data_IF_228411807300
#
_entry.id   IF_228411807300
#
_cell.length_a   1.000
_cell.length_b   1.000
_cell.length_c   1.000
_cell.angle_alpha   90.00
_cell.angle_beta   90.00
_cell.angle_gamma   90.00
#
_symmetry.space_group_name_H-M   'P 1'
#
loop_
_entity.id
_entity.type
_entity.pdbx_description
1 polymer ?
#
# COMPACT_ATOMS: atom_id res chain seq x y z
N UNK A 1 33.41 9.09 -13.28
CA UNK A 1 33.18 7.90 -13.59
C UNK A 1 32.01 7.58 -12.44
N UNK A 2 30.98 7.96 -12.45
CA UNK A 2 29.94 7.55 -12.03
C UNK A 2 29.71 6.92 -12.01
N UNK A 3 29.22 5.55 -11.13
CA UNK A 3 29.20 4.08 -11.30
C UNK A 3 27.17 4.29 -11.62
N UNK A 4 27.08 3.52 -12.30
CA UNK A 4 26.17 3.46 -12.75
C UNK A 4 25.57 2.54 -11.76
N UNK A 5 24.82 3.11 -10.32
CA UNK A 5 24.61 2.44 -9.19
C UNK A 5 23.27 1.42 -9.62
N UNK A 6 23.16 0.09 -9.51
CA UNK A 6 21.92 -0.62 -9.47
C UNK A 6 20.78 -0.03 -8.45
N UNK A 7 19.86 0.70 -9.69
CA UNK A 7 18.57 1.26 -8.63
C UNK A 7 18.16 -0.02 -7.87
N UNK A 8 17.50 0.24 -6.71
CA UNK A 8 17.03 -0.22 -5.92
C UNK A 8 15.76 -1.13 -6.15
N UNK A 9 14.59 -1.54 -6.23
CA UNK A 9 13.64 -2.39 -6.64
C UNK A 9 12.28 -1.53 -5.64
N UNK A 10 11.49 -1.18 -5.96
CA UNK A 10 10.22 -0.76 -5.61
C UNK A 10 9.05 -1.52 -5.47
N UNK A 11 8.76 -2.91 -4.41
CA UNK A 11 7.32 -3.25 -4.92
C UNK A 11 6.51 -2.83 -4.15
N UNK A 12 5.30 -2.99 -4.50
CA UNK A 12 3.66 -2.39 -3.60
C UNK A 12 2.86 -3.54 -3.77
N UNK A 13 2.50 -4.21 -2.58
CA UNK A 13 1.33 -5.03 -2.19
C UNK A 13 0.16 -4.22 -1.80
N UNK A 14 -0.88 -4.05 -2.73
CA UNK A 14 -2.27 -3.20 -2.58
C UNK A 14 -3.72 -4.12 -1.87
N UNK A 15 -4.46 -3.35 -1.84
CA UNK A 15 -5.78 -4.43 -1.19
C UNK A 15 -6.55 -3.64 -0.38
N UNK A 16 -7.60 -3.70 0.11
CA UNK A 16 -8.67 -3.54 0.73
C UNK A 16 -8.46 -4.08 1.99
N UNK A 17 -8.79 -3.94 3.39
CA UNK A 17 -8.17 -4.13 4.90
C UNK A 17 -8.62 -5.34 5.20
N UNK A 18 -7.94 -6.61 5.37
CA UNK A 18 -8.53 -7.85 5.59
C UNK A 18 -8.16 -8.61 4.43
N UNK A 19 -7.49 -8.16 3.58
CA UNK A 19 -6.70 -8.92 2.35
C UNK A 19 -5.51 -9.75 2.90
N UNK A 20 -4.74 -9.60 3.97
CA UNK A 20 -3.60 -9.86 4.62
C UNK A 20 -2.21 -9.56 3.59
N UNK A 21 -2.45 -8.02 3.32
CA UNK A 21 -1.10 -7.34 2.88
C UNK A 21 -0.23 -7.35 3.73
N UNK A 22 -0.24 -6.89 5.15
CA UNK A 22 0.81 -7.04 6.13
C UNK A 22 1.79 -8.26 6.03
N UNK A 23 0.63 -9.46 6.27
CA UNK A 23 1.35 -10.73 6.44
C UNK A 23 2.10 -10.91 5.10
N UNK A 24 1.65 -10.22 3.42
CA UNK A 24 2.49 -10.63 2.65
C UNK A 24 3.64 -10.24 2.65
N UNK A 25 3.72 -8.59 2.78
CA UNK A 25 4.79 -7.96 3.17
C UNK A 25 5.74 -8.37 4.31
N UNK A 26 5.41 -9.17 5.09
CA UNK A 26 6.51 -9.73 5.67
C UNK A 26 6.61 -11.01 5.45
N UNK A 27 6.38 -11.84 4.79
CA UNK A 27 6.92 -13.02 4.52
C UNK A 27 7.42 -12.98 3.13
N UNK A 28 7.27 -11.63 2.30
CA UNK A 28 8.23 -11.33 1.03
C UNK A 28 9.69 -10.58 1.57
N UNK A 29 9.18 -10.21 2.60
CA UNK A 29 10.60 -9.44 3.35
C UNK A 29 11.37 -10.39 3.87
N UNK A 30 10.90 -11.39 4.71
CA UNK A 30 11.83 -12.45 5.45
C UNK A 30 12.90 -13.48 4.14
N UNK A 31 11.48 -13.50 3.38
CA UNK A 31 12.31 -14.32 1.52
C UNK A 31 13.35 -13.47 1.05
N UNK A 32 13.35 -12.67 1.06
CA UNK A 32 14.39 -11.37 0.31
C UNK A 32 15.52 -11.18 1.11
N UNK A 33 15.84 -11.34 2.67
CA UNK A 33 16.18 -11.05 3.50
C UNK A 33 16.98 -12.46 3.53
N UNK A 34 16.59 -13.95 3.80
CA UNK A 34 17.50 -15.08 3.43
C UNK A 34 18.26 -15.01 2.34
N UNK A 35 17.74 -14.20 0.62
CA UNK A 35 18.78 -14.22 0.29
C UNK A 35 19.46 -12.96 -0.13
N UNK A 36 20.10 -12.40 1.34
CA UNK A 36 21.16 -11.25 1.43
C UNK A 36 20.71 -10.00 0.70
N UNK A 37 19.14 -9.74 0.34
CA UNK A 37 19.09 -8.51 0.11
C UNK A 37 18.66 -8.16 1.39
N UNK A 38 19.22 -6.28 1.03
CA UNK A 38 18.87 -5.27 2.01
C UNK A 38 17.43 -4.42 1.65
N UNK A 39 16.87 -5.18 3.29
CA UNK A 39 15.21 -4.69 2.52
C UNK A 39 14.55 -3.76 3.39
N UNK A 40 13.88 -2.89 2.91
CA UNK A 40 13.11 -1.64 3.41
C UNK A 40 11.71 -1.94 3.28
N UNK A 41 11.01 -2.42 4.69
CA UNK A 41 9.16 -2.14 4.70
C UNK A 41 8.98 -1.02 4.91
N UNK A 42 7.91 -0.24 4.59
CA UNK A 42 7.27 0.86 4.68
C UNK A 42 6.17 0.63 4.24
N UNK A 43 4.98 1.10 5.55
CA UNK A 43 3.40 1.00 5.39
C UNK A 43 2.89 2.47 4.89
N UNK A 44 1.84 2.68 4.34
CA UNK A 44 1.10 3.86 4.08
C UNK A 44 -0.30 3.87 4.41
N UNK A 45 -0.85 4.93 5.05
CA UNK A 45 -0.25 6.33 5.53
C UNK A 45 1.21 6.39 6.53
N UNK A 46 0.77 5.65 7.33
CA UNK A 46 1.97 5.34 8.54
C UNK A 46 1.69 3.79 9.13
N UNK A 47 2.62 3.99 9.91
CA UNK A 47 2.44 2.24 10.50
C UNK A 47 2.46 2.02 12.02
N UNK A 48 1.65 1.50 12.95
CA UNK A 48 2.01 1.03 14.55
C UNK A 48 3.85 0.77 14.93
N UNK A 49 4.09 0.11 13.86
CA UNK A 49 5.59 -0.17 13.83
C UNK A 49 6.73 0.77 13.49
N UNK A 50 6.83 1.73 13.92
CA UNK A 50 8.02 2.50 14.01
C UNK A 50 9.29 2.47 12.85
N UNK A 51 9.09 1.13 12.77
CA UNK A 51 10.65 0.97 11.46
C UNK A 51 10.05 1.20 10.19
N UNK A 52 8.84 0.76 10.11
CA UNK A 52 7.89 0.76 8.72
C UNK A 52 7.02 2.43 8.02
N UNK A 53 7.78 3.77 9.39
CA UNK A 53 7.01 4.60 8.87
C UNK A 53 8.05 5.60 9.69
N UNK A 54 7.47 7.03 9.48
CA UNK A 54 7.98 8.15 10.18
C UNK A 54 7.52 8.51 11.05
N UNK A 55 7.79 9.49 12.07
CA UNK A 55 7.24 9.74 13.26
C UNK A 55 6.09 11.44 12.58
N UNK A 56 6.11 12.08 11.52
CA UNK A 56 5.45 12.48 10.84
C UNK A 56 4.38 12.35 9.98
N UNK A 57 4.55 10.98 9.28
CA UNK A 57 3.68 10.62 9.26
C UNK A 57 2.58 9.58 9.51
N UNK A 58 3.17 9.29 10.94
CA UNK A 58 2.17 8.90 11.99
C UNK A 58 1.49 9.54 12.40
N UNK A 59 1.84 11.14 13.03
CA UNK A 59 0.61 12.13 13.33
C UNK A 59 -0.16 12.42 12.49
N UNK A 60 -0.50 12.23 10.72
CA UNK A 60 -1.15 12.45 9.60
C UNK A 60 -2.18 10.85 9.70
N UNK A 61 -1.13 9.86 9.58
CA UNK A 61 -2.43 8.79 10.32
C UNK A 61 -2.91 8.72 11.27
N UNK A 62 -2.98 9.28 12.28
CA UNK A 62 -3.22 9.62 13.38
C UNK A 62 -4.96 10.10 13.45
N UNK A 63 -4.53 11.54 12.96
CA UNK A 63 -5.66 12.67 12.30
C UNK A 63 -6.79 11.47 11.68
N UNK A 64 -5.80 11.08 10.50
CA UNK A 64 -7.09 10.47 9.35
C UNK A 64 -7.58 9.36 10.20
N UNK A 65 -7.54 8.58 10.60
CA UNK A 65 -7.81 7.19 11.62
C UNK A 65 -9.08 7.63 12.69
N UNK A 66 -8.91 8.67 12.96
CA UNK A 66 -9.56 9.51 14.43
C UNK A 66 -10.95 9.63 13.94
N UNK A 67 -11.54 9.07 14.30
CA UNK A 67 -13.44 9.10 14.28
C UNK A 67 -14.25 10.29 15.01
N UNK A 68 -13.46 10.99 15.55
CA UNK A 68 -13.81 12.50 16.40
C UNK A 68 -13.93 13.31 15.17
N UNK A 69 -13.01 13.15 14.37
CA UNK A 69 -12.98 14.33 12.92
C UNK A 69 -13.68 13.55 11.76
N UNK A 70 -14.61 14.37 11.29
CA UNK A 70 -15.58 14.30 10.17
C UNK A 70 -14.60 15.22 8.63
N UNK A 71 -13.66 14.19 8.26
CA UNK A 71 -12.70 14.99 7.47
C UNK A 71 -13.72 15.48 6.24
N UNK A 72 -13.36 16.48 5.54
CA UNK A 72 -13.96 16.55 3.92
C UNK A 72 -13.10 15.74 3.41
N UNK A 73 -12.96 14.73 2.25
CA UNK A 73 -12.61 14.03 1.10
C UNK A 73 -11.04 14.89 0.65
N UNK A 74 -11.21 16.04 0.58
CA UNK A 74 -10.25 16.92 -0.12
C UNK A 74 -9.02 16.89 1.22
N UNK A 75 -9.45 17.10 2.15
CA UNK A 75 -8.90 17.34 3.55
C UNK A 75 -8.26 15.96 3.82
N UNK A 76 -8.61 14.63 3.61
CA UNK A 76 -8.36 13.36 3.63
C UNK A 76 -7.10 13.16 2.27
N UNK A 77 -7.69 13.52 1.50
CA UNK A 77 -6.16 13.35 0.13
C UNK A 77 -5.17 14.07 0.35
N UNK A 78 -5.43 15.39 1.02
CA UNK A 78 -3.89 16.40 1.11
C UNK A 78 -3.25 15.97 2.41
N UNK A 79 -3.82 15.04 3.56
CA UNK A 79 -3.17 14.38 4.57
C UNK A 79 -2.65 13.05 4.27
N UNK A 80 -3.27 12.13 3.08
CA UNK A 80 -2.56 10.88 2.61
C UNK A 80 -1.44 11.18 1.29
N UNK A 81 -1.57 12.23 1.07
CA UNK A 81 -0.35 13.24 -0.04
C UNK A 81 0.76 13.90 1.17
N UNK A 82 0.95 14.04 2.09
CA UNK A 82 1.71 15.17 3.31
C UNK A 82 2.35 13.70 3.80
N UNK A 83 1.78 12.25 4.45
CA UNK A 83 1.99 11.44 4.47
C UNK A 83 3.10 10.86 4.16
N UNK A 84 2.69 10.35 2.43
CA UNK A 84 3.04 9.81 1.36
C UNK A 84 4.74 10.72 1.06
N UNK A 85 4.43 11.93 1.06
CA UNK A 85 5.25 12.94 0.62
C UNK A 85 6.89 12.42 1.94
N UNK A 86 6.38 12.54 3.03
CA UNK A 86 7.08 12.03 4.23
C UNK A 86 7.89 10.39 3.91
N UNK A 87 7.21 9.42 3.87
CA UNK A 87 7.88 8.39 3.59
C UNK A 87 8.50 8.10 1.94
N UNK A 88 8.26 8.81 1.18
CA UNK A 88 8.95 9.09 -0.32
C UNK A 88 10.56 9.79 0.22
N UNK A 89 10.63 10.89 0.93
CA UNK A 89 11.84 11.35 0.98
C UNK A 89 12.97 10.88 1.86
N UNK A 90 11.89 10.01 3.10
CA UNK A 90 12.76 9.64 4.55
C UNK A 90 13.23 8.38 4.35
N UNK A 91 12.35 7.85 3.67
CA UNK A 91 12.66 6.19 3.74
C UNK A 91 12.58 5.23 2.49
N UNK A 92 11.74 5.45 1.29
CA UNK A 92 11.64 5.15 0.12
C UNK A 92 12.75 5.43 -0.72
N UNK A 93 12.71 6.72 -1.08
CA UNK A 93 13.75 7.36 -1.79
C UNK A 93 14.97 7.25 -1.76
N UNK A 94 15.66 7.20 -0.28
CA UNK A 94 16.46 6.80 -0.12
C UNK A 94 17.67 5.27 0.12
N UNK A 95 16.44 4.75 0.25
CA UNK A 95 16.44 2.96 -0.02
C UNK A 95 17.01 2.44 -1.34
N UNK A 96 16.20 3.02 -2.17
CA UNK A 96 16.26 3.01 -3.27
C UNK A 96 17.41 3.25 -4.03
N UNK A 97 18.20 4.53 -3.29
CA UNK A 97 19.09 4.88 -3.96
C UNK A 97 20.33 4.40 -3.35
N UNK A 98 20.53 3.84 -2.85
CA UNK A 98 21.59 2.76 -2.02
C UNK A 98 21.35 1.22 -2.33
N UNK A 99 20.41 0.92 -3.52
CA UNK A 99 20.17 -0.57 -3.51
C UNK A 99 19.59 -1.05 -3.21
N UNK A 100 18.59 -0.79 -2.36
CA UNK A 100 17.43 -1.76 -1.21
C UNK A 100 16.47 -2.32 -2.19
N UNK A 101 16.19 -3.39 -1.58
CA UNK A 101 14.84 -3.54 -2.22
C UNK A 101 14.03 -2.93 -1.05
N UNK A 102 12.73 -2.08 -1.22
CA UNK A 102 11.34 -1.24 -0.72
C UNK A 102 10.42 -2.50 -1.06
N UNK A 103 9.47 -2.85 0.01
CA UNK A 103 8.72 -3.65 0.02
C UNK A 103 7.46 -2.17 0.95
N UNK A 104 6.41 -1.74 0.36
CA UNK A 104 5.48 -0.75 0.48
C UNK A 104 3.99 -1.88 0.93
N UNK A 105 3.00 -1.93 2.07
CA UNK A 105 2.33 -1.99 2.15
C UNK A 105 1.22 -0.53 1.71
N UNK A 106 0.70 -0.50 0.72
CA UNK A 106 -0.41 0.25 0.07
C UNK A 106 1.05 1.28 -0.54
N UNK A 107 0.57 2.09 -1.86
CA UNK A 107 0.70 3.70 -2.19
C UNK A 107 -0.72 4.29 -2.86
N UNK A 108 -0.02 5.50 -3.64
CA UNK A 108 -1.49 5.85 -4.38
C UNK A 108 -2.27 5.43 -5.36
N UNK A 109 -2.01 4.16 -5.40
CA UNK A 109 -3.43 3.42 -5.96
C UNK A 109 -4.20 2.90 -4.93
N UNK A 110 -3.88 2.89 -3.56
CA UNK A 110 -4.99 3.09 -2.60
C UNK A 110 -5.49 4.92 -2.48
N UNK A 111 -4.99 5.74 -2.73
CA UNK A 111 -5.96 6.44 -3.14
C UNK A 111 -6.84 7.31 -4.65
N UNK A 112 -6.28 6.45 -4.91
CA UNK A 112 -7.40 5.89 -5.96
C UNK A 112 -8.17 5.07 -5.78
N UNK A 113 -8.43 4.83 -4.93
CA UNK A 113 -9.43 3.46 -4.84
C UNK A 113 -10.39 3.99 -3.40
N UNK A 114 -9.78 4.58 -2.32
CA UNK A 114 -10.96 5.25 -1.32
C UNK A 114 -10.84 6.85 -1.24
N UNK A 115 -10.01 7.76 -1.64
CA UNK A 115 -10.38 9.22 -2.25
C UNK A 115 -11.35 9.12 -3.86
N UNK A 116 -10.59 8.30 -4.64
CA UNK A 116 -11.26 8.88 -6.12
C UNK A 116 -12.53 7.66 -6.24
N UNK A 117 -12.47 6.25 -6.03
CA UNK A 117 -14.02 5.40 -5.92
C UNK A 117 -15.03 5.74 -4.97
N UNK A 118 -14.31 5.93 -3.62
CA UNK A 118 -14.96 5.64 -2.81
C UNK A 118 -15.44 7.48 -2.43
N UNK A 119 -14.97 8.53 -2.58
CA UNK A 119 -15.19 9.64 -2.39
C UNK A 119 -15.52 10.82 -3.27
N UNK A 120 -15.24 9.97 -4.58
CA UNK A 120 -15.44 10.98 -5.68
C UNK A 120 -14.55 11.95 -6.41
N UNK A 121 -13.44 11.97 -5.40
CA UNK A 121 -12.53 12.63 -6.24
C UNK A 121 -11.85 12.34 -7.90
N UNK A 122 -12.02 13.33 -8.50
CA UNK A 122 -11.07 13.15 -9.99
C UNK A 122 -9.96 12.21 -9.88
N UNK A 123 -9.66 10.75 -10.12
CA UNK A 123 -8.40 10.73 -10.03
C UNK A 123 -6.98 11.35 -11.10
N UNK A 124 -7.45 11.71 -12.24
CA UNK A 124 -6.45 13.09 -12.54
C UNK A 124 -6.20 13.82 -11.75
N UNK A 125 -6.80 14.27 -10.86
CA UNK A 125 -6.32 15.41 -9.54
C UNK A 125 -5.44 14.89 -8.69
N UNK A 126 -5.65 13.59 -7.87
CA UNK A 126 -4.54 12.34 -7.64
C UNK A 126 -3.48 12.53 -8.12
N UNK A 127 -3.49 11.65 -9.21
CA UNK A 127 -2.15 11.58 -9.63
C UNK A 127 -1.53 12.61 -10.21
N UNK A 128 -1.71 13.65 -10.34
CA UNK A 128 -1.05 15.41 -10.58
C UNK A 128 -0.57 15.62 -9.25
N UNK A 129 -1.49 15.93 -7.89
CA UNK A 129 -0.81 16.01 -6.70
C UNK A 129 0.44 14.80 -6.11
N UNK A 130 0.05 13.39 -6.54
CA UNK A 130 1.26 12.76 -5.89
C UNK A 130 2.63 12.84 -6.81
N UNK A 131 2.32 13.31 -7.84
CA UNK A 131 3.56 13.39 -8.76
C UNK A 131 4.31 14.37 -8.75
N UNK A 132 3.81 14.97 -7.81
CA UNK A 132 4.05 16.43 -7.51
C UNK A 132 4.94 16.44 -6.37
N UNK A 133 4.29 15.88 -5.46
CA UNK A 133 5.13 15.61 -3.88
C UNK A 133 5.81 14.31 -3.95
N UNK A 134 5.91 13.45 -4.60
CA UNK A 134 6.86 12.21 -5.02
C UNK A 134 7.56 12.44 -6.21
N UNK A 135 7.99 11.61 -6.85
CA UNK A 135 8.16 11.85 -8.04
C UNK A 135 7.88 10.40 -9.10
N UNK A 136 8.76 10.70 -10.34
CA UNK A 136 8.43 9.69 -11.57
C UNK A 136 8.65 8.43 -10.87
N UNK A 137 9.17 8.32 -10.41
CA UNK A 137 10.22 6.57 -9.78
C UNK A 137 9.19 6.27 -9.16
N UNK A 138 8.75 7.29 -7.75
CA UNK A 138 7.11 6.73 -7.03
C UNK A 138 6.00 6.04 -7.53
N UNK A 139 5.57 7.05 -8.99
CA UNK A 139 4.90 6.58 -9.58
C UNK A 139 4.60 5.32 -10.48
N UNK A 140 5.61 4.83 -10.42
CA UNK A 140 6.35 3.68 -11.07
C UNK A 140 7.00 2.47 -10.47
N UNK A 141 6.51 1.99 -9.50
CA UNK A 141 6.93 0.47 -9.22
C UNK A 141 7.28 -0.38 -9.97
N UNK A 142 8.44 -1.22 -9.94
CA UNK A 142 8.82 -2.10 -10.41
C UNK A 142 7.84 -3.85 -10.45
N UNK A 143 6.93 -3.61 -9.38
CA UNK A 143 5.96 -4.53 -9.22
C UNK A 143 5.08 -4.34 -8.51
N UNK A 144 3.49 -4.00 -8.77
CA UNK A 144 2.55 -4.09 -7.97
C UNK A 144 1.89 -5.20 -7.90
N UNK A 145 0.76 -6.00 -6.66
CA UNK A 145 -0.03 -6.98 -7.07
C UNK A 145 -1.23 -6.24 -6.46
N UNK A 146 -2.40 -6.39 -6.62
CA UNK A 146 -3.58 -6.41 -5.83
C UNK A 146 -4.23 -8.05 -5.34
N UNK A 147 -3.89 -7.57 -3.97
CA UNK A 147 -5.19 -8.51 -2.89
C UNK A 147 -6.12 -8.54 -3.05
N UNK A 148 -6.89 -9.57 -3.22
CA UNK A 148 -8.61 -9.47 -3.16
C UNK A 148 -9.20 -10.30 -2.71
N UNK A 149 -10.18 -10.32 -1.66
CA UNK A 149 -11.02 -10.90 -0.89
C UNK A 149 -12.13 -10.96 -0.52
N UNK A 150 -13.63 -11.92 -1.00
CA UNK A 150 -14.67 -11.35 -0.68
C UNK A 150 -14.74 -10.37 0.88
N UNK A 151 -15.73 -9.77 0.50
CA UNK A 151 -16.26 -8.88 2.00
C UNK A 151 -16.47 -9.80 3.45
N UNK A 152 -17.40 -10.97 2.79
CA UNK A 152 -17.16 -11.94 4.67
C UNK A 152 -15.97 -12.10 4.61
N UNK A 153 -14.91 -12.70 3.68
CA UNK A 153 -13.63 -13.26 4.35
C UNK A 153 -12.80 -12.14 5.43
N UNK A 154 -13.28 -10.88 4.25
CA UNK A 154 -12.10 -9.88 5.32
C UNK A 154 -12.63 -9.11 6.27
N UNK A 155 -14.11 -9.31 6.70
CA UNK A 155 -14.67 -8.75 7.91
C UNK A 155 -14.88 -9.98 9.12
N UNK A 156 -14.47 -10.97 8.64
CA UNK A 156 -14.43 -12.15 9.40
C UNK A 156 -12.66 -12.01 10.17
N UNK A 157 -11.41 -11.69 9.06
CA UNK A 157 -9.97 -11.69 9.69
C UNK A 157 -9.92 -10.42 10.45
N UNK A 158 -10.88 -9.16 10.20
CA UNK A 158 -10.78 -8.12 10.95
C UNK A 158 -11.53 -8.33 12.18
N UNK A 159 -12.85 -8.77 12.28
CA UNK A 159 -13.14 -9.97 13.32
C UNK A 159 -12.33 -10.19 14.53
N UNK A 160 -10.90 -10.59 13.76
CA UNK A 160 -10.40 -11.87 14.51
C UNK A 160 -9.41 -11.39 14.77
N UNK A 161 -8.74 -10.35 14.48
CA UNK A 161 -7.53 -9.43 15.13
C UNK A 161 -7.76 -9.13 16.23
N UNK A 162 -8.62 -8.77 16.75
CA UNK A 162 -9.41 -8.08 18.07
C UNK A 162 -9.07 -7.09 18.25
N UNK A 163 -10.26 -6.44 19.63
CA UNK A 163 -10.66 -5.11 19.85
C UNK A 163 -9.11 -4.22 20.09
N UNK A 164 -7.89 -4.64 19.64
CA UNK A 164 -6.95 -3.64 20.53
C UNK A 164 -6.72 -2.61 19.92
N UNK A 165 -7.53 -2.60 18.38
CA UNK A 165 -7.68 -1.15 17.70
C UNK A 165 -9.00 -0.78 17.60
N UNK A 166 -8.98 0.60 17.81
CA UNK A 166 -10.19 0.95 17.48
C UNK A 166 -10.27 0.87 15.68
N UNK A 167 -11.68 0.78 15.33
CA UNK A 167 -12.30 0.35 14.09
C UNK A 167 -11.78 1.87 13.44
N UNK A 168 -11.39 2.36 12.70
CA UNK A 168 -11.04 3.36 11.82
C UNK A 168 -11.58 4.00 11.20
N UNK A 169 -11.81 4.80 10.71
CA UNK A 169 -12.76 6.30 10.16
C UNK A 169 -13.25 5.42 8.89
N UNK A 170 -12.29 4.46 8.03
CA UNK A 170 -12.55 4.35 6.82
C UNK A 170 -13.04 2.58 6.78
N UNK A 171 -12.81 2.18 7.92
CA UNK A 171 -13.27 0.86 7.92
C UNK A 171 -15.12 0.89 8.79
N UNK A 172 -15.33 1.89 9.48
CA UNK A 172 -16.38 2.10 10.07
C UNK A 172 -17.61 2.65 9.29
N UNK A 173 -17.03 3.17 8.12
CA UNK A 173 -17.85 3.50 6.78
C UNK A 173 -18.92 2.34 6.14
N UNK A 174 -20.24 2.57 6.11
CA UNK A 174 -21.04 1.88 5.53
C UNK A 174 -20.86 0.79 4.62
N UNK A 175 -21.50 -0.87 4.33
CA UNK A 175 -21.42 -1.43 3.35
C UNK A 175 -21.29 -0.97 2.04
N UNK A 176 -22.43 0.04 1.37
CA UNK A 176 -21.93 0.59 0.43
C UNK A 176 -20.33 0.98 -0.09
N UNK A 177 -19.85 2.15 1.24
CA UNK A 177 -18.65 2.81 0.63
C UNK A 177 -17.78 1.41 1.09
N UNK A 178 -17.70 0.27 1.32
CA UNK A 178 -16.87 -0.81 1.13
C UNK A 178 -17.05 -1.53 0.02
N UNK A 179 -17.92 -1.58 -0.42
CA UNK A 179 -18.50 -2.18 -1.87
C UNK A 179 -17.96 -1.31 -2.89
N UNK A 180 -17.90 0.14 -2.84
CA UNK A 180 -17.27 0.60 -3.85
C UNK A 180 -15.97 0.63 -3.51
N UNK A 181 -15.01 0.30 -2.27
CA UNK A 181 -13.33 0.15 -2.17
C UNK A 181 -13.36 -1.06 -3.09
N UNK A 182 -14.22 -2.55 -2.83
CA UNK A 182 -13.46 -3.30 -3.28
C UNK A 182 -13.66 -3.71 -5.04
N UNK A 183 -14.41 -2.69 -5.41
CA UNK A 183 -14.99 -2.49 -7.03
C UNK A 183 -13.67 -1.39 -7.10
N UNK A 184 -13.53 -0.82 -6.79
CA UNK A 184 -12.09 0.33 -7.17
C UNK A 184 -10.92 -0.18 -7.11
N UNK A 185 -10.51 -1.10 -6.66
CA UNK A 185 -9.34 -2.39 -6.39
C UNK A 185 -9.54 -3.45 -7.60
N UNK A 186 -10.56 -3.67 -7.92
CA UNK A 186 -10.85 -3.94 -9.30
C UNK A 186 -10.53 -3.70 -10.60
N UNK A 187 -11.18 -2.31 -10.05
CA UNK A 187 -11.00 -1.34 -11.19
C UNK A 187 -9.87 -0.77 -11.77
N UNK A 188 -9.02 -0.15 -10.90
CA UNK A 188 -7.70 -0.18 -10.50
C UNK A 188 -6.56 -1.00 -11.17
N UNK A 189 -6.85 -2.66 -10.34
CA UNK A 189 -5.78 -3.50 -11.16
C UNK A 189 -6.43 -4.07 -12.72
N UNK A 190 -7.03 -3.76 -13.18
CA UNK A 190 -7.97 -3.97 -14.75
C UNK A 190 -6.96 -2.61 -15.73
N UNK A 191 -7.51 -1.23 -14.83
CA UNK A 191 -6.83 -0.08 -15.68
C UNK A 191 -5.58 -0.29 -15.96
N UNK A 192 -4.94 -0.25 -14.83
CA UNK A 192 -3.14 -0.43 -14.64
C UNK A 192 -2.60 -1.94 -15.07
N UNK A 193 -3.44 -2.86 -15.80
CA UNK A 193 -2.52 -4.00 -15.50
C UNK A 193 -1.89 -4.48 -14.19
N UNK A 194 -2.38 -4.28 -13.55
CA UNK A 194 -1.57 -5.43 -12.48
C UNK A 194 -2.44 -6.28 -11.67
N UNK A 195 -1.32 -7.35 -11.71
CA UNK A 195 -1.52 -8.62 -11.07
C UNK A 195 -2.79 -9.01 -10.13
N UNK A 196 -4.19 -9.36 -9.91
CA UNK A 196 -4.91 -9.53 -8.81
C UNK A 196 -4.96 -10.71 -8.73
N UNK A 197 -4.81 -11.82 -7.28
CA UNK A 197 -4.60 -12.32 -6.25
C UNK A 197 -5.64 -12.47 -5.32
N UNK A 198 -6.43 -13.68 -5.52
CA UNK A 198 -7.22 -13.83 -5.10
C UNK A 198 -6.38 -14.59 -3.24
N UNK A 199 -7.17 -13.57 -2.02
CA UNK A 199 -6.36 -13.86 -1.07
C UNK A 199 -7.22 -14.65 -0.34
N UNK A 200 -8.09 -15.69 -0.40
CA UNK A 200 -8.67 -16.57 0.52
C UNK A 200 -7.92 -18.27 0.35
N UNK A 201 -7.21 -18.03 0.26
CA UNK A 201 -6.06 -19.28 0.07
C UNK A 201 -5.21 -19.02 1.80
N UNK A 202 -4.52 -20.19 2.36
CA UNK A 202 -3.62 -19.97 2.90
C UNK A 202 -2.28 -18.61 2.73
N UNK A 203 -2.27 -18.20 3.78
CA UNK A 203 -1.10 -17.28 3.91
C UNK A 203 -0.20 -17.47 2.84
N UNK A 204 0.42 -18.93 2.82
CA UNK A 204 1.15 -19.55 1.75
C UNK A 204 1.56 -19.50 0.64
N UNK A 205 0.01 -20.25 0.22
CA UNK A 205 -0.30 -20.49 -1.24
C UNK A 205 0.09 -19.07 -1.99
N UNK A 206 -0.82 -17.95 -1.42
CA UNK A 206 -0.92 -16.41 -1.56
C UNK A 206 0.14 -15.97 -1.96
N UNK A 207 1.57 -16.15 -0.84
CA UNK A 207 2.79 -15.84 -0.86
C UNK A 207 3.35 -16.58 -2.32
N UNK A 208 3.14 -17.75 -2.40
CA UNK A 208 3.68 -18.61 -4.22
C UNK A 208 2.86 -18.10 -5.05
N UNK A 209 2.02 -18.01 -4.92
CA UNK A 209 1.59 -16.85 -6.22
C UNK A 209 2.34 -15.91 -6.47
N UNK A 210 2.55 -14.68 -5.48
CA UNK A 210 3.08 -13.48 -5.21
C UNK A 210 4.78 -13.80 -5.92
N UNK A 211 5.49 -14.59 -5.51
CA UNK A 211 6.36 -14.80 -6.17
C UNK A 211 6.76 -15.32 -7.63
N UNK A 212 5.53 -16.26 -7.88
CA UNK A 212 5.65 -16.85 -9.21
C UNK A 212 4.67 -15.41 -10.18
N UNK A 213 4.15 -14.78 -9.69
CA UNK A 213 4.00 -13.25 -10.39
C UNK A 213 4.86 -12.15 -10.84
N UNK A 214 6.04 -12.15 -9.46
CA UNK A 214 7.49 -11.46 -9.79
C UNK A 214 8.04 -11.79 -10.74
N UNK A 215 8.38 -13.50 -10.49
CA UNK A 215 9.11 -14.21 -11.66
C UNK A 215 8.94 -14.61 -13.26
N UNK A 216 7.39 -14.01 -13.14
CA UNK A 216 7.04 -13.60 -14.66
C UNK A 216 6.95 -12.39 -15.25
N UNK A 217 6.87 -11.32 -14.33
CA UNK A 217 7.34 -10.41 -14.55
C UNK A 217 9.11 -10.14 -14.80
N UNK A 218 10.10 -10.35 -14.51
CA UNK A 218 11.27 -10.53 -14.81
C UNK A 218 12.15 -9.29 -13.52
N UNK A 219 11.63 -9.52 -12.74
CA UNK A 219 12.09 -8.73 -11.62
C UNK A 219 13.52 -9.56 -10.52
N UNK A 220 14.37 -8.67 -11.18
CA UNK A 220 15.35 -9.02 -10.51
C UNK A 220 15.86 -8.43 -8.93
N UNK A 221 16.33 -9.23 -8.33
CA UNK A 221 16.95 -8.23 -6.85
C UNK A 221 18.05 -8.06 -6.48
#
# INVERSE_FOLDING_TARGET
MERSGATGVYIVIEGNDGTGKSTQVDMLAAWLRERGREVVVVEEPGSDDEAKTTPVANEYRRVLKDNRFKLDPEVNLLLFSAARRELWFHKIEPALRRGAVVLSSRNYLSTLVYQGHGEGIAQEAIINMTKRFTSERYMSPDFVVVLFADDRVRQQRIAERGTTEAVDSFESRDDAFQQKINDGYQAVARAHNIPLILAERSPTDVHQQILQEISKNNIDF
#
